data_IF_667111424749
#
_entry.id   IF_667111424749
#
_cell.length_a   1.000
_cell.length_b   1.000
_cell.length_c   1.000
_cell.angle_alpha   90.00
_cell.angle_beta   90.00
_cell.angle_gamma   90.00
#
_symmetry.space_group_name_H-M   'P 1'
#
loop_
_entity.id
_entity.type
_entity.pdbx_description
1 polymer ?
#
# COMPACT_ATOMS: atom_id res chain seq x y z
N UNK A 1 26.88 0.08 13.87
CA UNK A 1 25.60 0.61 13.59
C UNK A 1 24.29 0.79 14.44
N UNK A 2 23.91 2.24 14.93
CA UNK A 2 22.95 2.20 15.76
C UNK A 2 21.51 1.69 15.51
N UNK A 3 20.83 0.77 15.83
CA UNK A 3 19.60 0.92 15.70
C UNK A 3 18.49 1.74 16.14
N UNK A 4 17.69 2.73 15.83
CA UNK A 4 16.83 3.43 16.75
C UNK A 4 15.27 2.18 15.97
N UNK A 5 14.65 1.67 17.54
CA UNK A 5 12.80 1.55 17.84
C UNK A 5 12.13 2.61 17.79
N UNK A 6 10.95 2.81 17.17
CA UNK A 6 9.88 3.70 16.60
C UNK A 6 8.76 3.04 16.80
N UNK A 7 7.57 3.08 17.52
CA UNK A 7 6.24 2.57 17.41
C UNK A 7 5.88 3.47 16.55
N UNK A 8 5.22 3.08 15.19
CA UNK A 8 4.74 4.04 14.66
C UNK A 8 3.34 3.79 13.82
N UNK A 9 2.36 3.97 13.64
CA UNK A 9 1.51 3.84 12.60
C UNK A 9 1.82 3.53 11.52
N UNK A 10 0.81 2.52 10.62
CA UNK A 10 1.02 1.82 8.98
C UNK A 10 0.40 3.06 8.37
N UNK A 11 -0.13 3.91 8.66
CA UNK A 11 -0.19 5.29 7.89
C UNK A 11 0.85 5.87 7.92
N UNK A 12 1.67 6.42 9.20
CA UNK A 12 2.92 7.27 9.01
C UNK A 12 4.40 6.85 7.91
N UNK A 13 3.75 5.35 7.83
CA UNK A 13 5.09 5.04 7.13
C UNK A 13 4.39 5.44 5.85
N UNK A 14 3.70 4.60 5.25
CA UNK A 14 3.36 4.76 3.91
C UNK A 14 3.17 6.65 3.53
N UNK A 15 2.66 7.33 4.17
CA UNK A 15 2.54 8.89 4.27
C UNK A 15 4.01 9.42 3.63
N UNK A 16 4.39 9.04 4.05
CA UNK A 16 6.20 9.79 3.37
C UNK A 16 6.03 9.54 2.33
N UNK A 17 7.23 10.68 1.83
CA UNK A 17 7.96 11.12 0.46
C UNK A 17 8.92 9.81 0.59
N UNK A 18 8.95 8.38 0.73
CA UNK A 18 9.58 7.58 0.58
C UNK A 18 9.28 5.99 -0.11
N UNK A 19 10.27 5.23 -0.63
CA UNK A 19 9.93 4.35 -1.81
C UNK A 19 10.73 3.06 -0.63
N UNK A 20 9.95 2.01 -0.40
CA UNK A 20 10.53 1.14 0.45
C UNK A 20 10.63 -0.44 -0.91
N UNK A 21 11.89 -0.66 -1.04
CA UNK A 21 12.50 -1.54 -2.04
C UNK A 21 12.68 -2.92 -1.24
N UNK A 22 11.79 -4.25 -1.75
CA UNK A 22 11.91 -5.08 -1.65
C UNK A 22 13.57 -5.58 -2.25
N UNK A 23 14.20 -6.14 -1.55
CA UNK A 23 15.59 -6.75 -2.18
C UNK A 23 15.35 -7.96 -2.98
N UNK A 24 16.39 -7.87 -3.89
CA UNK A 24 16.45 -9.30 -4.37
C UNK A 24 16.98 -10.79 -3.70
N UNK A 25 17.65 -10.82 -2.69
CA UNK A 25 17.95 -11.48 -2.30
C UNK A 25 16.56 -12.29 -1.02
N UNK A 26 15.83 -11.22 -1.32
CA UNK A 26 14.31 -11.89 -0.01
C UNK A 26 13.99 -12.31 -1.02
N UNK A 27 13.03 -13.66 0.20
CA UNK A 27 11.71 -14.83 -0.78
C UNK A 27 10.40 -14.06 -1.12
N UNK A 28 10.56 -14.74 -1.90
CA UNK A 28 9.28 -14.70 -2.47
C UNK A 28 8.13 -14.24 -1.69
N UNK A 29 6.96 -13.39 -2.09
CA UNK A 29 5.90 -13.12 -1.72
C UNK A 29 4.83 -14.45 -1.64
N UNK A 30 5.04 -15.24 0.15
CA UNK A 30 4.64 -16.47 0.41
C UNK A 30 3.04 -16.86 1.29
N UNK A 31 2.68 -15.03 1.49
CA UNK A 31 1.61 -15.56 2.08
C UNK A 31 0.40 -16.41 1.22
N UNK A 32 -0.51 -17.27 2.11
CA UNK A 32 -1.67 -18.15 1.49
C UNK A 32 -2.49 -17.66 1.99
N UNK A 33 -3.55 -17.99 1.18
CA UNK A 33 -5.17 -17.20 2.14
C UNK A 33 -5.60 -17.09 3.67
N UNK A 34 -4.85 -18.31 3.90
CA UNK A 34 -5.19 -18.20 5.51
C UNK A 34 -4.60 -17.33 6.28
N UNK A 35 -2.97 -16.73 6.03
CA UNK A 35 -2.62 -15.56 6.56
C UNK A 35 -3.99 -14.38 6.10
N UNK A 36 -3.80 -14.07 4.93
CA UNK A 36 -4.90 -13.13 4.34
C UNK A 36 -6.18 -13.15 5.50
N UNK A 37 -6.88 -14.43 5.58
CA UNK A 37 -8.25 -14.55 6.57
C UNK A 37 -7.62 -14.09 7.86
N UNK A 38 -6.54 -14.54 8.53
CA UNK A 38 -6.68 -14.12 9.99
C UNK A 38 -5.98 -12.66 9.89
N UNK A 39 -5.20 -11.93 8.92
CA UNK A 39 -4.94 -10.35 8.93
C UNK A 39 -6.34 -10.15 8.68
N UNK A 40 -7.25 -10.22 7.78
CA UNK A 40 -8.85 -9.78 7.46
C UNK A 40 -9.93 -9.65 8.81
N UNK A 41 -9.39 -11.14 9.72
CA UNK A 41 -10.57 -11.25 11.16
C UNK A 41 -9.72 -10.31 11.82
N UNK A 42 -8.42 -9.94 12.13
CA UNK A 42 -8.04 -9.18 13.24
C UNK A 42 -8.14 -7.48 12.90
N UNK A 43 -8.60 -7.28 11.33
CA UNK A 43 -8.84 -6.18 10.97
C UNK A 43 -9.98 -5.60 11.29
N UNK A 44 -11.10 -6.91 10.94
CA UNK A 44 -12.02 -6.51 11.12
C UNK A 44 -12.92 -6.54 12.89
N UNK A 45 -12.09 -7.18 13.30
CA UNK A 45 -12.29 -6.85 15.24
C UNK A 45 -11.52 -5.82 15.42
N UNK A 46 -10.61 -4.77 15.09
CA UNK A 46 -10.22 -3.37 15.59
C UNK A 46 -10.70 -2.88 14.56
N UNK A 47 -11.55 -2.88 13.85
CA UNK A 47 -12.84 -1.44 13.31
C UNK A 47 -13.89 -1.85 14.28
N UNK A 48 -14.59 -2.93 14.78
CA UNK A 48 -15.43 -3.00 15.26
C UNK A 48 -15.44 -2.94 17.00
N UNK A 49 -14.11 -2.63 17.60
CA UNK A 49 -13.59 -2.20 18.80
C UNK A 49 -13.68 -0.60 18.77
N UNK A 50 -13.28 -0.02 17.30
CA UNK A 50 -12.97 1.24 17.21
C UNK A 50 -13.98 2.45 17.55
N UNK A 51 -15.64 1.74 17.54
CA UNK A 51 -16.51 2.32 17.91
C UNK A 51 -16.42 2.44 19.31
N UNK A 52 -16.13 2.44 20.12
CA UNK A 52 -15.83 2.21 21.46
C UNK A 52 -14.99 3.23 22.20
N UNK A 53 -15.27 3.89 23.06
CA UNK A 53 -14.85 4.59 23.74
C UNK A 53 -12.96 4.57 24.17
N UNK A 54 -12.69 3.35 24.00
CA UNK A 54 -10.95 3.54 24.05
C UNK A 54 -10.70 2.82 22.60
N UNK A 55 -9.93 3.72 22.02
CA UNK A 55 -9.62 2.80 20.48
C UNK A 55 -8.67 1.89 20.93
N UNK A 56 -8.84 0.59 19.36
CA UNK A 56 -7.98 -0.72 19.85
C UNK A 56 -7.45 -0.30 18.43
N UNK A 57 -6.02 -0.73 18.38
CA UNK A 57 -4.84 -0.92 17.34
C UNK A 57 -4.54 -2.09 17.34
N UNK A 58 -4.40 -2.81 16.05
CA UNK A 58 -3.65 -4.18 15.90
C UNK A 58 -2.50 -3.98 15.92
N UNK A 59 -1.49 -4.94 16.56
CA UNK A 59 -0.17 -4.69 16.20
C UNK A 59 -0.04 -5.55 14.66
N UNK A 60 0.51 -5.05 13.74
CA UNK A 60 0.79 -6.18 12.48
C UNK A 60 2.87 -6.27 12.85
N UNK A 61 3.37 -6.00 13.75
CA UNK A 61 4.85 -6.85 14.37
C UNK A 61 5.71 -5.76 13.79
N UNK A 62 7.06 -5.93 14.30
CA UNK A 62 8.05 -5.61 13.85
C UNK A 62 8.77 -4.99 12.50
N UNK A 63 8.70 -4.16 11.80
CA UNK A 63 9.34 -3.73 10.45
C UNK A 63 11.03 -3.38 10.67
N UNK A 64 11.65 -4.10 10.06
CA UNK A 64 13.02 -3.27 9.75
C UNK A 64 13.49 -3.18 8.46
N UNK A 65 13.65 -2.10 8.40
CA UNK A 65 14.05 -0.83 7.46
C UNK A 65 15.43 -0.20 7.58
N UNK A 66 16.10 -0.12 6.47
CA UNK A 66 17.70 0.04 6.31
C UNK A 66 17.45 1.25 5.03
N UNK A 67 17.99 2.79 5.37
CA UNK A 67 18.01 3.77 5.26
C UNK A 67 19.07 3.57 3.86
N UNK A 68 18.65 3.68 2.51
CA UNK A 68 19.98 3.73 1.86
C UNK A 68 20.53 5.40 1.84
N UNK A 69 21.78 5.42 1.72
CA UNK A 69 22.29 6.97 1.56
C UNK A 69 21.93 7.25 0.54
N UNK A 70 21.89 7.10 -0.64
CA UNK A 70 21.54 7.80 -1.65
C UNK A 70 19.83 8.00 -1.79
N UNK A 71 19.35 8.79 -2.22
CA UNK A 71 18.50 9.14 -2.73
C UNK A 71 18.05 9.45 -4.48
N UNK A 72 17.18 8.99 -4.65
CA UNK A 72 16.65 8.51 -6.24
C UNK A 72 15.77 9.75 -6.15
N UNK A 73 15.90 10.89 -7.49
CA UNK A 73 14.85 12.22 -8.02
C UNK A 73 14.23 12.48 -6.48
N UNK A 74 15.50 12.73 -5.40
CA UNK A 74 14.71 13.67 -4.23
C UNK A 74 13.58 12.66 -3.14
N UNK A 75 13.57 11.78 -3.33
CA UNK A 75 13.14 10.39 -2.54
C UNK A 75 14.03 9.82 -1.78
N UNK A 76 13.77 9.45 -0.64
CA UNK A 76 14.20 8.63 0.49
C UNK A 76 13.87 7.24 0.04
N UNK A 77 14.70 6.38 0.20
CA UNK A 77 14.79 5.04 -0.35
C UNK A 77 15.02 4.50 0.94
N UNK A 78 14.18 3.39 1.56
CA UNK A 78 14.51 2.24 2.48
C UNK A 78 14.31 0.77 1.80
N UNK A 79 15.32 0.27 2.30
CA UNK A 79 15.68 -1.14 2.15
C UNK A 79 14.39 -2.03 3.06
N UNK A 80 13.32 -3.15 2.89
CA UNK A 80 13.27 -3.66 3.60
C UNK A 80 14.08 -4.77 3.62
N UNK A 81 14.36 -4.32 5.59
CA UNK A 81 15.20 -6.16 5.57
C UNK A 81 13.79 -6.95 6.17
N UNK A 82 13.27 -6.79 7.37
CA UNK A 82 12.12 -8.14 7.64
C UNK A 82 10.95 -6.97 7.53
N UNK A 83 9.75 -7.72 7.73
CA UNK A 83 8.19 -7.62 7.46
C UNK A 83 7.99 -7.42 5.95
N UNK A 84 8.55 -7.91 4.78
CA UNK A 84 8.09 -7.24 3.71
C UNK A 84 6.76 -8.25 3.45
N UNK A 85 6.83 -9.26 3.92
CA UNK A 85 4.98 -10.33 3.42
C UNK A 85 3.94 -9.22 4.12
N UNK A 86 4.40 -8.51 5.39
CA UNK A 86 2.94 -8.01 6.55
C UNK A 86 3.16 -6.20 5.12
N UNK A 87 4.32 -5.66 5.29
CA UNK A 87 4.14 -4.64 3.96
C UNK A 87 3.35 -4.64 2.86
N UNK A 88 4.52 -5.48 2.28
CA UNK A 88 3.67 -6.16 0.78
C UNK A 88 2.02 -6.30 0.93
N UNK A 89 1.24 -7.43 2.05
CA UNK A 89 0.13 -7.62 2.28
C UNK A 89 -0.78 -5.95 2.49
N UNK A 90 -0.19 -5.46 3.61
CA UNK A 90 -0.90 -4.03 3.56
C UNK A 90 -1.20 -3.39 2.14
N UNK A 91 0.18 -3.42 1.33
CA UNK A 91 0.41 -2.19 0.02
C UNK A 91 -0.60 -3.25 -0.84
N UNK A 92 -0.79 -4.61 -1.19
CA UNK A 92 -2.22 -5.14 -2.14
C UNK A 92 -3.54 -4.92 -1.64
N UNK A 93 -3.55 -4.58 -0.11
CA UNK A 93 -4.90 -4.34 0.66
C UNK A 93 -5.17 -3.10 0.08
N UNK A 94 -4.70 -2.05 0.27
CA UNK A 94 -4.72 -0.52 -0.13
C UNK A 94 -4.92 -0.64 -1.98
N UNK A 95 -4.52 -1.36 -2.59
CA UNK A 95 -4.54 -1.18 -4.45
C UNK A 95 -5.73 -1.76 -4.32
N UNK A 96 -6.53 -3.15 -3.49
CA UNK A 96 -7.66 -3.50 -3.71
C UNK A 96 -9.02 -2.75 -3.01
N UNK A 97 -8.35 -1.95 -1.94
CA UNK A 97 -9.55 -0.53 -1.74
C UNK A 97 -9.78 0.37 -2.69
N UNK A 98 -8.32 0.97 -3.23
CA UNK A 98 -8.75 1.66 -4.65
C UNK A 98 -9.76 1.60 -5.82
N UNK A 99 -8.96 0.34 -5.73
CA UNK A 99 -9.97 -0.30 -7.30
C UNK A 99 -11.73 -0.45 -6.79
N UNK A 100 -11.83 -0.54 -5.65
CA UNK A 100 -13.08 -0.98 -5.40
C UNK A 100 -13.94 0.40 -5.00
N UNK A 101 -13.16 1.53 -4.38
CA UNK A 101 -13.37 2.49 -4.66
C UNK A 101 -13.89 3.32 -5.75
N UNK A 102 -12.93 2.75 -7.03
CA UNK A 102 -13.23 3.80 -8.36
C UNK A 102 -14.48 2.66 -8.80
N UNK A 103 -14.39 1.16 -8.57
CA UNK A 103 -15.43 0.21 -9.15
C UNK A 103 -16.95 1.16 -8.63
N UNK A 104 -17.09 1.89 -7.43
CA UNK A 104 -18.64 2.19 -6.73
C UNK A 104 -19.01 3.45 -7.96
N UNK A 105 -17.94 4.17 -8.31
CA UNK A 105 -18.15 4.88 -9.39
C UNK A 105 -18.78 6.93 -8.87
N UNK A 106 -19.04 6.39 -7.54
CA UNK A 106 -19.68 7.72 -6.96
C UNK A 106 -18.84 9.11 -6.89
N UNK A 107 -18.91 10.09 -6.84
CA UNK A 107 -18.01 11.31 -6.58
C UNK A 107 -17.26 11.13 -5.38
N UNK A 108 -18.08 10.91 -3.84
CA UNK A 108 -17.22 10.76 -2.97
C UNK A 108 -16.31 9.54 -2.99
N UNK A 109 -16.73 7.87 -3.63
CA UNK A 109 -15.86 7.05 -3.92
C UNK A 109 -14.83 7.20 -4.51
N UNK A 110 -15.02 7.75 -5.77
CA UNK A 110 -13.79 8.68 -6.39
C UNK A 110 -12.76 9.62 -5.86
N UNK A 111 -13.16 10.16 -4.95
CA UNK A 111 -12.54 11.42 -4.26
C UNK A 111 -11.30 10.09 -3.27
N UNK A 112 -12.38 9.35 -2.60
CA UNK A 112 -11.55 8.56 -1.87
C UNK A 112 -10.56 7.08 -2.26
N UNK A 113 -10.79 7.29 -3.40
CA UNK A 113 -9.63 6.14 -4.39
C UNK A 113 -8.47 6.83 -4.99
N UNK A 114 -8.73 8.44 -5.22
CA UNK A 114 -7.63 9.43 -5.11
C UNK A 114 -6.55 9.51 -4.58
N UNK A 115 -7.47 9.97 -3.15
CA UNK A 115 -6.53 10.31 -1.86
C UNK A 115 -5.53 8.73 -1.60
N UNK A 116 -6.45 7.74 -1.40
CA UNK A 116 -5.46 6.10 -1.42
C UNK A 116 -4.06 6.10 -2.42
N UNK A 117 -4.69 6.28 -3.30
CA UNK A 117 -3.71 6.03 -4.95
C UNK A 117 -2.55 7.16 -4.22
N UNK A 118 -3.03 8.39 -4.63
CA UNK A 118 -1.96 9.77 -4.56
C UNK A 118 -1.05 9.57 -2.77
N UNK A 119 -1.37 9.07 -1.52
CA UNK A 119 -1.15 9.13 -0.73
C UNK A 119 -0.39 7.66 0.44
N UNK A 120 -1.01 7.01 -0.75
CA UNK A 120 -0.18 5.46 0.06
C UNK A 120 0.37 4.09 -1.28
N UNK A 121 -0.56 4.54 -2.47
CA UNK A 121 -0.11 3.44 -3.33
C UNK A 121 1.66 4.59 -4.28
N UNK A 122 1.12 5.63 -4.49
CA UNK A 122 2.39 6.42 -5.28
C UNK A 122 2.89 7.58 -4.18
N UNK A 123 3.84 7.32 -4.67
CA UNK A 123 4.97 8.73 -4.12
C UNK A 123 5.19 9.84 -5.53
N UNK A 124 5.50 10.90 -5.23
CA UNK A 124 6.06 12.05 -6.38
C UNK A 124 7.03 12.14 -5.85
N UNK A 125 8.09 11.89 -7.10
CA UNK A 125 9.25 12.11 -7.25
C UNK A 125 9.73 13.98 -7.33
N UNK A 126 10.58 14.32 -7.35
CA UNK A 126 10.98 15.63 -7.70
C UNK A 126 11.14 16.26 -9.07
N UNK A 127 10.87 15.15 -10.33
CA UNK A 127 10.04 15.53 -11.38
C UNK A 127 9.12 15.28 -11.81
N UNK A 128 8.54 14.98 -10.72
CA UNK A 128 6.63 15.41 -10.61
C UNK A 128 6.43 13.63 -11.62
N UNK A 129 6.96 12.62 -11.42
CA UNK A 129 6.72 11.32 -11.60
C UNK A 129 6.37 10.14 -10.51
N UNK A 130 5.40 9.73 -10.70
CA UNK A 130 5.18 8.74 -10.13
C UNK A 130 5.54 7.27 -10.01
N UNK A 131 5.80 7.27 -8.39
CA UNK A 131 6.64 6.05 -8.27
C UNK A 131 5.54 4.70 -6.77
N UNK A 132 6.00 4.01 -7.23
CA UNK A 132 5.63 3.19 -6.80
C UNK A 132 5.89 3.28 -5.18
N UNK A 133 5.19 3.22 -3.53
CA UNK A 133 5.81 3.03 -2.97
C UNK A 133 6.24 1.65 -1.89
N UNK A 134 6.10 0.93 -2.52
CA UNK A 134 6.42 -0.61 -2.79
C UNK A 134 7.31 -0.92 -3.82
N UNK A 135 8.30 -0.95 -4.22
CA UNK A 135 9.17 -1.68 -5.30
C UNK A 135 9.50 -2.54 -4.94
N UNK A 136 9.40 -3.89 -5.98
CA UNK A 136 9.73 -5.09 -6.17
C UNK A 136 10.43 -5.47 -7.46
N UNK A 137 11.33 -5.51 -7.71
CA UNK A 137 11.96 -5.58 -9.44
C UNK A 137 10.94 -6.62 -10.14
N UNK A 138 10.57 -7.73 -9.24
CA UNK A 138 9.99 -9.13 -10.42
C UNK A 138 8.60 -8.62 -10.20
N UNK A 139 7.26 -7.91 -9.16
CA UNK A 139 6.37 -7.69 -9.63
C UNK A 139 6.02 -6.28 -9.59
N UNK A 140 6.72 -5.39 -10.04
CA UNK A 140 6.49 -3.77 -9.91
C UNK A 140 5.63 -3.64 -11.53
N UNK A 141 5.61 -4.51 -12.59
CA UNK A 141 4.86 -4.56 -13.56
C UNK A 141 3.56 -4.83 -13.59
N UNK A 142 3.75 -5.86 -12.82
CA UNK A 142 2.17 -6.45 -12.30
C UNK A 142 1.33 -5.91 -11.52
N UNK A 143 1.94 -5.30 -10.54
CA UNK A 143 0.95 -4.08 -9.49
C UNK A 143 0.84 -3.14 -10.10
N UNK A 144 1.29 -2.32 -11.34
CA UNK A 144 1.16 -1.32 -12.12
C UNK A 144 0.04 -1.95 -13.10
N UNK A 145 0.38 -2.97 -13.58
CA UNK A 145 -1.44 -3.23 -14.67
C UNK A 145 -2.32 -3.87 -13.62
N UNK A 146 -2.69 -4.24 -12.31
CA UNK A 146 -3.47 -4.03 -11.45
C UNK A 146 -3.59 -2.40 -11.13
N UNK A 147 -3.11 -1.76 -11.17
CA UNK A 147 -3.64 -0.49 -10.86
C UNK A 147 -4.45 -0.26 -12.20
N UNK A 148 -3.68 -0.08 -13.28
CA UNK A 148 -4.63 0.43 -14.62
C UNK A 148 -5.69 -0.19 -15.19
N UNK A 149 -5.77 -1.42 -14.66
CA UNK A 149 -6.98 -2.77 -15.03
C UNK A 149 -7.73 -1.60 -14.05
N UNK A 150 -7.68 -1.37 -13.36
CA UNK A 150 -8.86 -0.42 -11.82
C UNK A 150 -9.43 0.80 -12.83
N UNK A 151 -8.46 1.75 -13.40
CA UNK A 151 -8.95 2.84 -14.46
C UNK A 151 -9.45 2.47 -15.66
N UNK A 152 -9.33 1.69 -16.14
CA UNK A 152 -9.80 1.40 -17.43
C UNK A 152 -11.61 1.06 -17.62
N UNK A 153 -11.80 0.39 -16.21
CA UNK A 153 -12.98 -0.18 -15.12
C UNK A 153 -14.34 0.76 -15.47
N UNK A 154 -13.60 2.19 -15.31
CA UNK A 154 -14.00 3.26 -14.64
C UNK A 154 -14.71 4.23 -16.52
N UNK A 155 -14.04 3.79 -17.50
CA UNK A 155 -13.87 4.30 -18.56
C UNK A 155 -15.05 3.25 -19.49
N UNK A 156 -15.02 1.72 -19.57
CA UNK A 156 -15.97 0.89 -19.99
C UNK A 156 -17.26 0.90 -19.49
N UNK A 157 -17.62 1.72 -18.19
CA UNK A 157 -18.86 1.65 -17.79
C UNK A 157 -19.88 3.24 -18.08
N UNK A 158 -19.31 4.06 -19.16
CA UNK A 158 -19.57 5.23 -19.45
C UNK A 158 -20.25 4.80 -21.07
N UNK A 159 -19.71 3.59 -21.58
CA UNK A 159 -20.22 3.74 -23.26
C UNK A 159 -21.19 2.66 -23.30
N UNK A 160 -21.50 1.84 -21.88
CA UNK A 160 -22.37 0.64 -22.21
C UNK A 160 -24.27 1.58 -21.77
N UNK A 161 -24.17 2.81 -21.99
CA UNK A 161 -25.87 3.34 -22.23
C UNK A 161 -26.30 3.35 -23.04
N UNK A 162 -26.43 2.10 -24.39
CA UNK A 162 -27.15 2.51 -25.49
C UNK A 162 -27.69 0.80 -25.32
N UNK A 163 -28.87 0.70 -25.22
CA UNK A 163 -29.92 -0.72 -25.68
C UNK A 163 -30.27 -1.02 -24.00
#
# INVERSE_FOLDING_TARGET
MAFTTENRKIRDIFQRASIYEVPRYQRDYVWKEINWKELWIDLQFTLKQNNKEIPWSHFLGTIVLNQRLKKTKGIDIYEIIDGQQRMMTVYLLLIVLYKNFNKLGTESSKKRGTYIYDTFITSLNMESERELVISNDLYDNEIKLAIDSASKITTISKDNKLY
#
